data_IF_729856766612
#
_entry.id   IF_729856766612
#
_cell.length_a   1.000
_cell.length_b   1.000
_cell.length_c   1.000
_cell.angle_alpha   90.00
_cell.angle_beta   90.00
_cell.angle_gamma   90.00
#
_symmetry.space_group_name_H-M   'P 1'
#
loop_
_entity.id
_entity.type
_entity.pdbx_description
1 polymer ?
#
# COMPACT_ATOMS: atom_id res chain seq x y z
N UNK A 1 3.09 -7.77 13.49
CA UNK A 1 1.87 -7.22 14.20
C UNK A 1 1.59 -6.71 12.57
N UNK A 2 0.57 -6.43 12.27
CA UNK A 2 -0.21 -6.01 11.02
C UNK A 2 -0.19 -4.79 11.22
N UNK A 3 0.00 -3.87 9.66
CA UNK A 3 0.26 -2.30 9.25
C UNK A 3 -1.30 -1.79 9.84
N UNK A 4 -2.55 -2.52 9.27
CA UNK A 4 -3.94 -2.09 9.72
C UNK A 4 -4.77 -3.69 10.20
N UNK A 5 -5.43 -2.97 10.74
CA UNK A 5 -6.33 -4.29 11.70
C UNK A 5 -7.85 -4.03 11.69
N UNK A 6 -8.63 -4.57 10.99
CA UNK A 6 -9.99 -4.60 10.81
C UNK A 6 -11.02 -5.47 11.54
N UNK A 7 -12.27 -5.15 12.68
CA UNK A 7 -12.88 -6.18 12.98
C UNK A 7 -14.40 -5.33 12.37
N UNK A 8 -14.63 -6.55 11.18
CA UNK A 8 -16.07 -5.99 10.59
C UNK A 8 -16.79 -6.56 11.71
N UNK A 9 -17.64 -6.19 12.51
CA UNK A 9 -18.70 -7.35 13.49
C UNK A 9 -20.15 -7.44 12.56
N UNK A 10 -20.33 -6.69 11.97
CA UNK A 10 -21.95 -6.79 10.94
C UNK A 10 -21.54 -8.04 10.23
N UNK A 11 -20.40 -7.97 9.13
CA UNK A 11 -19.50 -8.78 8.35
C UNK A 11 -19.19 -10.26 8.99
N UNK A 12 -18.88 -10.40 10.06
CA UNK A 12 -18.23 -11.16 10.66
C UNK A 12 -17.02 -11.75 10.24
N UNK A 13 -16.46 -10.45 9.57
CA UNK A 13 -14.87 -10.65 9.11
C UNK A 13 -13.90 -9.74 9.86
N UNK A 14 -12.72 -10.12 9.81
CA UNK A 14 -11.30 -9.78 10.01
C UNK A 14 -10.64 -9.66 8.96
N UNK A 15 -10.01 -8.52 8.94
CA UNK A 15 -9.05 -7.79 7.88
C UNK A 15 -7.83 -7.51 8.10
N UNK A 16 -6.67 -8.74 7.55
CA UNK A 16 -4.99 -7.65 8.03
C UNK A 16 -4.86 -7.07 6.95
N UNK A 17 -4.20 -5.59 7.01
CA UNK A 17 -3.40 -5.17 5.70
C UNK A 17 -2.28 -5.33 6.09
N UNK A 18 -1.52 -5.55 5.41
CA UNK A 18 -0.16 -5.17 4.89
C UNK A 18 0.53 -4.24 4.04
N UNK A 19 1.06 -3.03 4.32
CA UNK A 19 1.40 -2.41 3.26
C UNK A 19 2.89 -2.45 2.57
N UNK A 20 3.66 -2.19 1.67
CA UNK A 20 4.67 -2.55 1.19
C UNK A 20 4.86 -1.10 0.19
N UNK A 21 6.08 -0.49 0.40
CA UNK A 21 6.88 0.12 -0.93
C UNK A 21 8.06 -0.71 -1.61
N UNK A 22 8.09 -1.22 -2.71
CA UNK A 22 9.27 -1.53 -2.83
C UNK A 22 9.99 -1.53 -4.36
N UNK A 23 10.59 -1.99 -4.95
CA UNK A 23 11.21 -1.69 -6.23
C UNK A 23 10.51 -2.74 -7.07
N UNK A 24 10.55 -2.37 -8.09
CA UNK A 24 9.56 -3.09 -9.41
C UNK A 24 10.00 -4.68 -9.56
N UNK A 25 11.41 -4.78 -9.38
CA UNK A 25 11.76 -6.16 -9.76
C UNK A 25 11.31 -7.46 -8.69
N UNK A 26 11.07 -6.73 -7.12
CA UNK A 26 10.87 -7.56 -5.89
C UNK A 26 9.34 -7.24 -5.83
N UNK A 27 8.38 -6.60 -6.50
CA UNK A 27 7.00 -6.55 -6.64
C UNK A 27 5.84 -8.12 -6.30
N UNK A 28 6.52 -8.63 -7.08
CA UNK A 28 5.66 -10.31 -6.81
C UNK A 28 6.05 -10.95 -5.72
N UNK A 29 7.16 -10.98 -4.82
CA UNK A 29 8.30 -11.68 -4.10
C UNK A 29 7.81 -10.85 -2.78
N UNK A 30 7.67 -9.92 -2.94
CA UNK A 30 6.83 -9.00 -1.39
C UNK A 30 5.34 -9.14 -0.91
N UNK A 31 4.72 -9.38 -2.68
CA UNK A 31 3.16 -9.70 -2.40
C UNK A 31 3.21 -10.64 -1.35
N UNK A 32 3.82 -11.81 -2.60
CA UNK A 32 3.95 -13.16 -2.15
C UNK A 32 4.18 -13.23 -0.41
N UNK A 33 5.03 -13.22 -0.15
CA UNK A 33 5.96 -12.95 1.70
C UNK A 33 4.79 -12.11 2.34
N UNK A 34 4.23 -11.14 2.36
CA UNK A 34 3.11 -10.41 3.03
C UNK A 34 2.06 -10.64 3.01
N UNK A 35 1.45 -11.69 2.14
CA UNK A 35 0.56 -12.75 1.58
C UNK A 35 -0.07 -13.73 3.17
N UNK A 36 1.28 -14.21 3.23
CA UNK A 36 1.79 -15.99 3.87
C UNK A 36 2.05 -15.35 5.31
N UNK A 37 2.70 -13.83 5.99
CA UNK A 37 3.31 -13.76 6.80
C UNK A 37 2.33 -14.19 7.94
N UNK A 38 0.89 -13.77 7.57
CA UNK A 38 -0.19 -14.11 8.56
C UNK A 38 -0.93 -14.74 8.77
N UNK A 39 -0.76 -16.19 8.05
CA UNK A 39 -1.16 -17.42 8.21
C UNK A 39 -2.08 -17.71 8.97
N UNK A 40 -0.72 -17.94 9.61
CA UNK A 40 -0.67 -18.60 11.46
C UNK A 40 -1.74 -17.95 12.04
N UNK A 41 -1.33 -16.59 12.25
CA UNK A 41 -2.36 -15.67 12.91
C UNK A 41 -3.90 -15.40 12.68
N UNK A 42 -4.07 -15.74 10.97
CA UNK A 42 -5.04 -15.28 10.70
C UNK A 42 -6.36 -17.14 11.12
N UNK A 43 -5.87 -17.87 11.60
CA UNK A 43 -6.23 -19.64 11.55
C UNK A 43 -6.23 -18.95 13.16
N UNK A 44 -5.75 -18.86 13.64
CA UNK A 44 -6.08 -18.60 15.92
C UNK A 44 -6.78 -17.57 15.74
N UNK A 45 -6.81 -16.17 14.93
CA UNK A 45 -8.12 -15.54 15.27
C UNK A 45 -9.37 -16.16 14.74
N UNK A 46 -9.50 -16.71 13.61
CA UNK A 46 -10.80 -17.13 12.81
C UNK A 46 -11.48 -18.36 13.80
N UNK A 47 -10.20 -19.41 14.62
CA UNK A 47 -11.15 -19.76 15.80
C UNK A 47 -11.35 -19.18 17.04
N UNK A 48 -10.55 -18.30 17.71
CA UNK A 48 -11.33 -17.27 18.73
C UNK A 48 -12.58 -16.50 18.24
N UNK A 49 -12.49 -15.90 17.31
CA UNK A 49 -13.39 -15.41 16.95
C UNK A 49 -14.53 -15.86 15.94
N UNK A 50 -14.35 -16.86 16.02
CA UNK A 50 -15.34 -17.63 15.08
C UNK A 50 -16.02 -16.95 13.91
N UNK A 51 -14.97 -16.23 13.01
CA UNK A 51 -15.21 -15.54 11.63
C UNK A 51 -13.88 -15.58 10.99
N UNK A 52 -14.76 -15.32 9.83
CA UNK A 52 -13.37 -14.88 8.23
C UNK A 52 -12.59 -14.18 8.62
N UNK A 53 -11.28 -14.59 8.19
CA UNK A 53 -9.96 -13.72 8.01
C UNK A 53 -9.58 -13.45 7.06
N UNK A 54 -9.10 -12.82 6.20
CA UNK A 54 -8.51 -12.31 4.85
C UNK A 54 -7.09 -11.24 4.93
N UNK A 55 -6.10 -11.72 4.83
CA UNK A 55 -5.09 -11.01 4.76
C UNK A 55 -4.72 -10.27 3.47
N UNK A 56 -4.72 -9.22 3.19
CA UNK A 56 -5.08 -8.44 1.76
C UNK A 56 -3.20 -7.51 1.89
N UNK A 57 -2.37 -8.20 0.87
CA UNK A 57 -1.12 -7.51 0.76
C UNK A 57 -1.34 -5.91 -0.15
N UNK A 58 -0.86 -5.11 0.47
CA UNK A 58 -1.08 -3.56 -0.53
C UNK A 58 0.39 -2.91 -1.04
N UNK A 59 0.96 -3.68 -2.15
CA UNK A 59 1.91 -3.28 -2.13
C UNK A 59 1.98 -2.39 -3.63
N UNK A 60 3.01 -1.46 -3.66
CA UNK A 60 3.10 -0.94 -4.55
C UNK A 60 4.59 -0.07 -4.94
N UNK A 61 5.27 0.18 -6.16
CA UNK A 61 6.07 0.57 -6.19
C UNK A 61 6.14 2.39 -5.74
N UNK A 62 7.03 3.21 -5.82
CA UNK A 62 7.71 4.47 -5.52
C UNK A 62 6.90 5.31 -6.49
N UNK A 63 7.25 4.59 -8.04
CA UNK A 63 6.78 4.83 -9.24
C UNK A 63 5.36 4.81 -9.82
N UNK A 64 4.30 4.07 -8.43
CA UNK A 64 3.32 4.08 -8.91
C UNK A 64 2.71 2.63 -9.35
N UNK A 65 3.72 1.57 -9.86
CA UNK A 65 3.65 0.17 -10.33
C UNK A 65 3.09 -0.33 -9.55
N UNK A 66 1.81 -1.23 -9.21
CA UNK A 66 0.83 -2.05 -8.62
C UNK A 66 1.10 -2.95 -9.21
N UNK A 67 1.05 -4.40 -8.46
CA UNK A 67 0.35 -5.20 -8.23
C UNK A 67 -0.38 -6.10 -9.33
N UNK A 68 -0.87 -7.00 -9.66
CA UNK A 68 -1.37 -7.64 -10.56
C UNK A 68 -2.82 -7.85 -9.80
N UNK A 69 -2.66 -8.44 -8.73
CA UNK A 69 -4.05 -8.21 -7.88
C UNK A 69 -4.68 -7.45 -6.73
N UNK A 70 -3.84 -5.90 -7.14
CA UNK A 70 -4.50 -4.81 -6.64
C UNK A 70 -6.01 -4.60 -6.95
N UNK A 71 -6.28 -4.24 -7.75
CA UNK A 71 -7.59 -4.22 -8.44
C UNK A 71 -8.50 -4.95 -7.70
N UNK A 72 -8.43 -6.35 -7.78
CA UNK A 72 -8.89 -6.70 -6.99
C UNK A 72 -9.34 -6.54 -5.57
N UNK A 73 -8.06 -6.58 -4.85
CA UNK A 73 -7.97 -6.22 -3.18
C UNK A 73 -8.99 -5.00 -3.02
N UNK A 74 -8.69 -3.77 -3.63
CA UNK A 74 -9.53 -2.39 -3.73
C UNK A 74 -10.99 -2.69 -4.00
N UNK A 75 -10.92 -3.76 -5.08
CA UNK A 75 -13.41 -3.90 -4.71
C UNK A 75 -13.31 -4.88 -3.65
N UNK A 76 -12.45 -5.58 -2.66
CA UNK A 76 -13.01 -6.64 -1.77
C UNK A 76 -12.64 -5.37 -0.43
N UNK A 77 -11.68 -4.41 -0.70
CA UNK A 77 -12.32 -3.19 0.57
C UNK A 77 -13.18 -2.02 0.45
N UNK A 78 -13.43 -2.65 -1.06
CA UNK A 78 -14.64 -1.41 -1.11
C UNK A 78 -14.44 -0.05 -1.19
N UNK A 79 -13.06 -0.05 -1.56
CA UNK A 79 -12.08 1.52 -1.42
C UNK A 79 -12.39 1.98 -3.13
N UNK A 80 -13.16 2.91 -3.56
CA UNK A 80 -12.95 3.32 -4.99
C UNK A 80 -12.01 4.31 -5.19
N UNK A 81 -12.12 3.97 -6.76
CA UNK A 81 -10.88 4.71 -7.79
C UNK A 81 -10.60 5.83 -7.48
N UNK A 82 -11.58 6.67 -7.19
CA UNK A 82 -11.11 8.26 -7.36
C UNK A 82 -10.25 8.53 -5.86
N UNK A 83 -10.25 7.33 -4.83
CA UNK A 83 -9.13 7.77 -3.87
C UNK A 83 -7.73 7.52 -4.06
N UNK A 84 -7.80 5.93 -4.97
CA UNK A 84 -6.58 5.62 -5.10
C UNK A 84 -5.94 6.74 -6.04
N UNK A 85 -6.60 7.31 -7.41
CA UNK A 85 -6.01 8.03 -8.09
C UNK A 85 -5.36 9.98 -7.42
N UNK A 86 -6.40 10.09 -5.72
CA UNK A 86 -6.15 11.25 -5.10
C UNK A 86 -4.72 11.11 -4.53
N UNK A 87 -4.43 9.74 -4.08
CA UNK A 87 -3.22 9.28 -3.46
C UNK A 87 -2.23 9.70 -4.12
N UNK A 88 -2.08 8.93 -5.35
CA UNK A 88 -1.30 9.16 -6.71
C UNK A 88 -1.19 10.51 -7.00
N UNK A 89 -1.91 11.44 -6.72
CA UNK A 89 -1.81 13.00 -7.35
C UNK A 89 -0.87 13.32 -6.68
N UNK A 90 -1.26 13.11 -4.92
CA UNK A 90 -0.43 14.08 -4.47
C UNK A 90 1.09 13.40 -4.57
N UNK A 91 1.01 12.59 -4.40
CA UNK A 91 2.40 11.71 -4.80
C UNK A 91 3.11 12.25 -5.99
N UNK A 92 2.45 12.39 -7.03
CA UNK A 92 3.11 13.20 -8.46
C UNK A 92 3.36 14.48 -8.19
N UNK A 93 2.26 15.40 -7.20
CA UNK A 93 2.60 16.87 -6.66
C UNK A 93 3.48 16.64 -5.90
N UNK A 94 3.93 15.70 -5.10
CA UNK A 94 5.07 16.21 -3.87
C UNK A 94 6.44 15.76 -4.52
N UNK A 95 6.32 15.35 -5.67
CA UNK A 95 7.92 14.82 -6.21
C UNK A 95 7.90 15.90 -7.19
N UNK A 96 7.38 16.96 -7.52
CA UNK A 96 7.53 17.79 -8.59
C UNK A 96 8.20 19.21 -7.70
N UNK A 97 7.40 19.41 -6.51
CA UNK A 97 8.38 20.48 -5.71
C UNK A 97 9.13 20.59 -5.26
N UNK A 98 9.77 19.19 -4.74
CA UNK A 98 11.16 18.77 -4.75
C UNK A 98 12.30 18.96 -6.00
N UNK A 99 11.62 18.46 -6.99
CA UNK A 99 12.39 18.89 -8.00
C UNK A 99 12.15 20.31 -8.16
N UNK A 100 11.53 21.31 -8.18
CA UNK A 100 11.42 22.42 -8.42
C UNK A 100 12.62 23.20 -6.78
N UNK A 101 12.79 22.58 -6.03
CA UNK A 101 13.42 23.28 -4.77
C UNK A 101 14.94 23.32 -5.89
N UNK A 102 15.36 21.88 -5.91
CA UNK A 102 16.77 21.71 -6.30
C UNK A 102 16.94 22.00 -7.37
N UNK A 103 16.04 22.36 -8.28
CA UNK A 103 16.32 23.19 -9.22
C UNK A 103 16.87 24.87 -9.23
N UNK A 104 15.98 25.33 -8.52
CA UNK A 104 16.18 26.48 -7.61
C UNK A 104 17.42 27.29 -6.99
N UNK A 105 17.89 26.14 -6.15
CA UNK A 105 19.35 25.91 -5.35
C UNK A 105 20.53 26.03 -6.68
N UNK A 106 20.33 25.01 -7.70
CA UNK A 106 21.52 24.41 -8.51
C UNK A 106 21.72 26.09 -9.49
N UNK A 107 20.66 26.71 -9.85
CA UNK A 107 20.88 28.54 -10.26
C UNK A 107 21.37 29.19 -9.68
N UNK A 108 20.95 29.09 -8.48
CA UNK A 108 21.92 30.29 -7.19
C UNK A 108 22.66 30.34 -7.49
N UNK A 109 23.52 28.75 -6.95
CA UNK A 109 25.10 28.10 -7.02
C UNK A 109 25.87 29.03 -8.41
N UNK A 110 25.23 29.13 -9.10
CA UNK A 110 25.51 29.45 -10.82
C UNK A 110 25.58 31.05 -11.31
N UNK A 111 24.95 31.97 -10.34
CA UNK A 111 24.98 33.05 -10.65
C UNK A 111 25.97 34.13 -9.32
N UNK A 112 26.76 33.43 -9.13
CA UNK A 112 27.28 34.08 -7.90
C UNK A 112 28.89 33.87 -8.51
N UNK A 113 29.26 33.16 -9.13
CA UNK A 113 30.36 33.37 -10.15
C UNK A 113 31.12 34.18 -11.62
#
# INVERSE_FOLDING_TARGET
RPDIFILDKKKNKITLIEVGITSQDSLQIVETEKLRKYDLLANELGLIYKCSVEIIPYVMTWDGIVTKYHKSYLKRLEIPMNVEAYIQYIETTNNKNEESDLEEETKGVKEVE
#
